data_IF_499371019605
#
_entry.id   IF_499371019605
#
_cell.length_a   1.000
_cell.length_b   1.000
_cell.length_c   1.000
_cell.angle_alpha   90.00
_cell.angle_beta   90.00
_cell.angle_gamma   90.00
#
_symmetry.space_group_name_H-M   'P 1'
#
loop_
_entity.id
_entity.type
_entity.pdbx_description
1 polymer ?
#
# COMPACT_ATOMS: atom_id res chain seq x y z
N UNK A 1 25.97 17.81 -0.54
CA UNK A 1 24.31 18.07 -0.99
C UNK A 1 24.00 16.70 -2.20
N UNK A 2 24.93 17.14 -3.18
CA UNK A 2 24.32 16.00 -4.16
C UNK A 2 24.58 14.43 -4.08
N UNK A 3 25.84 13.66 -3.25
CA UNK A 3 26.01 12.60 -2.84
C UNK A 3 24.84 12.47 -1.82
N UNK A 4 24.45 13.01 -1.30
CA UNK A 4 23.53 12.61 -0.44
C UNK A 4 22.09 12.30 -1.08
N UNK A 5 22.40 13.85 -1.92
CA UNK A 5 20.35 13.28 -2.42
C UNK A 5 20.38 11.88 -3.23
N UNK A 6 22.09 11.34 -4.03
CA UNK A 6 21.95 10.49 -4.85
C UNK A 6 21.84 9.10 -3.76
N UNK A 7 21.85 8.92 -2.69
CA UNK A 7 22.32 8.36 -1.58
C UNK A 7 20.86 8.33 -1.49
N UNK A 8 19.89 9.07 -1.23
CA UNK A 8 18.56 9.37 -0.94
C UNK A 8 17.64 8.40 -1.82
N UNK A 9 18.17 8.95 -3.44
CA UNK A 9 17.95 7.70 -4.87
C UNK A 9 18.19 6.69 -4.55
N UNK A 10 19.18 6.44 -4.55
CA UNK A 10 19.72 4.59 -4.02
C UNK A 10 18.89 3.90 -3.23
N UNK A 11 18.26 4.79 -2.07
CA UNK A 11 17.30 4.26 -0.89
C UNK A 11 16.05 3.93 -1.30
N UNK A 12 15.83 4.81 -2.52
CA UNK A 12 14.13 4.78 -3.03
C UNK A 12 14.78 3.97 -3.94
N UNK A 13 15.18 3.60 -5.17
CA UNK A 13 15.22 2.90 -6.35
C UNK A 13 16.00 1.75 -6.21
N UNK A 14 16.33 1.27 -5.20
CA UNK A 14 16.85 0.15 -5.04
C UNK A 14 16.58 -0.47 -3.65
N UNK A 15 16.74 0.12 -2.22
CA UNK A 15 16.23 -0.56 -0.92
C UNK A 15 14.86 -0.79 -1.18
N UNK A 16 14.01 0.66 -1.34
CA UNK A 16 12.53 0.02 -1.17
C UNK A 16 11.93 -0.88 -1.99
N UNK A 17 12.10 -1.55 -3.28
CA UNK A 17 11.45 -2.33 -3.72
C UNK A 17 12.41 -3.97 -3.30
N UNK A 18 13.85 -3.38 -3.40
CA UNK A 18 13.90 -4.97 -2.32
C UNK A 18 13.40 -5.30 -0.87
N UNK A 19 13.60 -4.11 0.01
CA UNK A 19 12.25 -4.64 1.20
C UNK A 19 11.05 -4.74 0.84
N UNK A 20 10.63 -3.91 -0.01
CA UNK A 20 9.10 -4.49 -0.04
C UNK A 20 8.61 -6.24 -0.70
N UNK A 21 9.75 -6.31 -1.97
CA UNK A 21 10.15 -7.81 -2.37
C UNK A 21 10.12 -8.91 -1.43
N UNK A 22 11.08 -8.66 -0.07
CA UNK A 22 11.37 -9.31 1.04
C UNK A 22 10.04 -9.48 1.84
N UNK A 23 9.68 -8.67 2.17
CA UNK A 23 8.40 -8.03 2.54
C UNK A 23 6.95 -8.58 2.34
N UNK A 24 6.74 -8.91 1.14
CA UNK A 24 5.86 -9.38 0.14
C UNK A 24 5.80 -11.10 0.57
N UNK A 25 7.32 -11.79 0.36
CA UNK A 25 7.71 -12.69 0.20
C UNK A 25 7.47 -13.55 1.65
N UNK A 26 8.02 -12.86 2.39
CA UNK A 26 7.58 -13.14 4.00
C UNK A 26 6.38 -13.23 4.47
N UNK A 27 5.33 -11.86 3.88
CA UNK A 27 4.02 -12.22 4.31
C UNK A 27 3.33 -13.36 3.47
N UNK A 28 3.91 -13.93 2.29
CA UNK A 28 3.11 -14.93 1.37
C UNK A 28 3.84 -16.34 1.80
N UNK A 29 4.69 -16.66 3.05
CA UNK A 29 4.96 -17.73 3.68
C UNK A 29 4.19 -18.03 5.24
N UNK A 30 3.86 -16.38 5.44
CA UNK A 30 2.90 -16.55 6.34
C UNK A 30 2.06 -17.00 6.57
N UNK A 31 1.46 -16.63 5.39
CA UNK A 31 -0.11 -16.90 5.08
C UNK A 31 -0.43 -18.05 4.58
N UNK A 32 0.59 -18.65 3.81
CA UNK A 32 0.91 -20.31 3.37
C UNK A 32 0.87 -20.79 4.91
N UNK A 33 1.12 -20.64 6.09
CA UNK A 33 0.89 -21.52 6.96
C UNK A 33 -0.19 -21.40 7.78
N UNK A 34 -1.28 -21.16 7.88
CA UNK A 34 -2.71 -20.60 7.61
C UNK A 34 -3.37 -20.92 6.11
N UNK A 35 -3.50 -22.27 5.86
CA UNK A 35 -4.10 -22.55 4.89
C UNK A 35 -5.49 -21.55 4.56
N UNK A 36 -5.50 -20.67 3.99
CA UNK A 36 -6.01 -19.18 3.46
C UNK A 36 -7.60 -20.03 2.10
N UNK A 37 -8.03 -20.32 2.57
CA UNK A 37 -9.66 -20.99 1.46
C UNK A 37 -9.41 -19.57 0.75
N UNK A 38 -8.52 -18.51 0.57
CA UNK A 38 -8.99 -17.48 -0.73
C UNK A 38 -7.79 -16.84 -0.58
N UNK A 39 -7.43 -15.98 -1.84
CA UNK A 39 -6.45 -15.41 -2.63
C UNK A 39 -7.50 -14.04 -2.98
N UNK A 40 -7.05 -12.73 -2.56
CA UNK A 40 -7.58 -11.73 -3.40
C UNK A 40 -6.57 -11.00 -3.83
N UNK A 41 -6.14 -10.44 -5.17
CA UNK A 41 -5.42 -9.67 -6.00
C UNK A 41 -5.92 -8.82 -6.82
N UNK A 42 -5.70 -7.27 -6.56
CA UNK A 42 -6.04 -6.22 -7.53
C UNK A 42 -5.13 -6.20 -8.67
N UNK A 43 -5.47 -6.76 -9.89
CA UNK A 43 -4.40 -6.53 -11.67
C UNK A 43 -5.20 -6.07 -12.21
N UNK A 44 -4.33 -5.20 -13.17
CA UNK A 44 -5.27 -4.58 -14.55
C UNK A 44 -6.69 -3.48 -14.24
N UNK A 45 -6.96 -2.99 -12.77
CA UNK A 45 -7.84 -2.65 -12.61
C UNK A 45 -8.96 -3.70 -12.05
N UNK A 46 -9.17 -4.70 -12.21
CA UNK A 46 -9.96 -5.69 -11.86
C UNK A 46 -9.49 -6.64 -10.79
N UNK A 47 -10.47 -6.95 -9.81
CA UNK A 47 -10.60 -8.17 -9.10
C UNK A 47 -10.62 -9.43 -9.01
N UNK A 48 -9.31 -9.35 -8.49
CA UNK A 48 -9.26 -11.39 -8.99
C UNK A 48 -9.49 -12.20 -7.09
N UNK A 49 -10.06 -13.19 -7.09
CA UNK A 49 -10.77 -13.55 -5.88
C UNK A 49 -10.18 -15.22 -6.33
N UNK A 50 -9.04 -15.67 -5.84
CA UNK A 50 -9.21 -17.10 -5.55
C UNK A 50 -9.79 -18.25 -4.20
N UNK A 51 -10.83 -18.34 -4.28
CA UNK A 51 -11.95 -19.20 -3.37
C UNK A 51 -11.71 -20.85 -3.27
N UNK A 52 -11.15 -21.10 -1.94
CA UNK A 52 -10.99 -22.93 -1.98
C UNK A 52 -12.45 -23.13 -1.37
N UNK A 53 -13.23 -23.79 -2.07
CA UNK A 53 -14.78 -24.48 -1.18
C UNK A 53 -13.85 -25.57 -0.29
N UNK A 54 -13.52 -26.62 -1.20
CA UNK A 54 -12.90 -27.78 -0.35
C UNK A 54 -11.39 -27.78 -1.39
N UNK A 55 -10.90 -29.03 -0.43
CA UNK A 55 -9.41 -29.40 -1.45
C UNK A 55 -9.63 -30.23 -2.83
N UNK A 56 -10.84 -30.07 -3.11
CA UNK A 56 -11.22 -30.64 -4.72
C UNK A 56 -11.70 -29.50 -5.71
N UNK A 57 -12.57 -28.30 -4.78
CA UNK A 57 -13.12 -27.28 -5.61
C UNK A 57 -12.64 -25.90 -5.67
N UNK A 58 -12.67 -25.58 -6.52
CA UNK A 58 -11.63 -24.19 -6.34
C UNK A 58 -12.60 -22.76 -6.98
N UNK A 59 -12.52 -21.95 -6.68
CA UNK A 59 -13.39 -20.93 -7.60
C UNK A 59 -12.75 -19.98 -7.73
N UNK A 60 -12.28 -19.37 -9.56
CA UNK A 60 -11.45 -17.78 -9.90
C UNK A 60 -12.92 -16.91 -10.25
N UNK A 61 -12.55 -15.85 -9.03
CA UNK A 61 -13.66 -15.30 -9.32
C UNK A 61 -12.75 -13.88 -9.67
N UNK A 62 -13.62 -12.62 -11.00
CA UNK A 62 -13.04 -11.76 -11.35
C UNK A 62 -14.23 -10.96 -11.39
N UNK A 63 -13.91 -9.97 -11.06
CA UNK A 63 -14.69 -8.73 -10.88
C UNK A 63 -14.42 -7.25 -11.53
N UNK A 64 -14.79 -6.70 -12.56
CA UNK A 64 -14.54 -5.46 -13.00
C UNK A 64 -14.97 -4.28 -11.90
N UNK A 65 -15.98 -4.65 -11.74
CA UNK A 65 -16.17 -3.46 -10.59
C UNK A 65 -17.01 -3.74 -9.47
N UNK A 66 -16.81 -3.18 -8.03
CA UNK A 66 -17.23 -3.47 -6.93
C UNK A 66 -17.14 -2.73 -6.36
N UNK A 67 -18.33 -2.16 -5.32
CA UNK A 67 -19.09 -1.28 -4.57
C UNK A 67 -18.85 -2.04 -2.65
N UNK A 68 -17.94 -1.56 -2.46
CA UNK A 68 -17.28 -1.93 -1.20
C UNK A 68 -18.12 -1.19 -0.09
N UNK A 69 -18.89 -0.49 -0.26
CA UNK A 69 -19.80 0.03 0.82
C UNK A 69 -20.98 -0.75 1.23
N UNK A 70 -21.82 -1.07 -0.04
CA UNK A 70 -22.98 -2.14 -0.14
C UNK A 70 -22.51 -3.05 -0.40
N UNK A 71 -21.26 -4.14 -0.57
CA UNK A 71 -20.76 -5.14 -0.95
C UNK A 71 -21.31 -5.21 -2.83
N UNK A 72 -22.07 -4.70 -3.09
CA UNK A 72 -22.47 -4.92 -5.34
C UNK A 72 -21.07 -4.93 -5.85
N UNK A 73 -21.80 -5.96 -6.72
CA UNK A 73 -20.36 -6.08 -7.57
C UNK A 73 -20.82 -6.28 -9.06
N UNK A 74 -20.08 -5.88 -10.36
CA UNK A 74 -20.71 -5.71 -11.75
C UNK A 74 -19.68 -6.35 -12.87
N UNK A 75 -20.34 -7.13 -13.58
CA UNK A 75 -19.13 -7.81 -14.81
C UNK A 75 -18.77 -8.69 -14.39
N UNK A 76 -18.86 -9.65 -13.49
CA UNK A 76 -18.53 -10.59 -12.82
C UNK A 76 -18.21 -11.93 -13.98
N UNK A 77 -17.09 -12.55 -13.61
CA UNK A 77 -17.02 -13.97 -14.63
C UNK A 77 -16.35 -14.66 -13.35
N UNK A 78 -16.70 -15.76 -13.31
CA UNK A 78 -16.12 -17.31 -12.75
C UNK A 78 -16.07 -18.41 -13.66
N UNK A 79 -14.91 -19.00 -12.66
CA UNK A 79 -14.14 -20.32 -13.55
C UNK A 79 -14.35 -20.90 -11.94
N UNK A 80 -15.49 -21.91 -12.10
CA UNK A 80 -15.45 -23.06 -10.97
C UNK A 80 -14.71 -24.40 -11.70
N UNK A 81 -13.78 -25.05 -10.89
CA UNK A 81 -12.93 -25.67 -11.23
C UNK A 81 -13.46 -27.11 -9.83
N UNK A 82 -13.82 -28.38 -10.49
CA UNK A 82 -14.02 -29.34 -10.01
C UNK A 82 -13.26 -30.58 -10.14
N UNK A 83 -13.66 -32.23 -9.79
CA UNK A 83 -13.06 -33.17 -10.50
C UNK A 83 -14.26 -33.70 -11.42
N UNK A 84 -15.30 -33.29 -11.18
CA UNK A 84 -16.33 -33.74 -11.85
C UNK A 84 -16.74 -32.46 -13.26
N UNK A 85 -16.47 -31.05 -13.07
CA UNK A 85 -17.10 -29.87 -13.39
C UNK A 85 -16.25 -28.87 -14.09
N UNK A 86 -16.07 -28.68 -14.72
CA UNK A 86 -15.65 -27.59 -15.30
C UNK A 86 -16.84 -26.00 -15.71
N UNK A 87 -17.01 -25.53 -15.13
CA UNK A 87 -18.02 -24.50 -15.65
C UNK A 87 -17.58 -22.92 -15.47
N UNK A 88 -18.24 -22.10 -16.22
CA UNK A 88 -18.09 -21.12 -16.34
C UNK A 88 -19.22 -20.25 -16.65
N UNK A 89 -19.65 -19.15 -15.37
CA UNK A 89 -20.20 -18.47 -14.63
C UNK A 89 -20.17 -17.07 -15.34
N UNK A 90 -20.93 -16.15 -15.83
CA UNK A 90 -20.89 -15.20 -16.16
C UNK A 90 -21.89 -13.89 -15.39
N UNK A 91 -22.13 -13.43 -14.65
CA UNK A 91 -23.21 -12.34 -14.17
C UNK A 91 -23.00 -10.66 -14.37
N UNK A 92 -24.00 -10.23 -14.54
CA UNK A 92 -23.85 -8.71 -14.86
C UNK A 92 -23.49 -8.26 -13.49
N UNK A 93 -24.80 -8.67 -12.64
CA UNK A 93 -24.37 -7.81 -11.25
C UNK A 93 -24.63 -9.11 -9.68
N UNK A 94 -24.02 -8.63 -8.98
CA UNK A 94 -23.79 -9.41 -7.44
C UNK A 94 -23.40 -8.97 -6.47
N UNK A 95 -23.92 -9.46 -5.10
CA UNK A 95 -24.00 -8.95 -3.83
C UNK A 95 -23.10 -9.96 -3.26
N UNK A 96 -22.56 -9.26 -2.38
CA UNK A 96 -21.76 -10.58 -1.13
C UNK A 96 -22.87 -10.32 0.09
N UNK A 97 -22.98 -11.46 0.80
CA UNK A 97 -23.61 -11.52 2.29
C UNK A 97 -23.26 -12.66 3.11
N UNK A 98 -22.35 -12.18 3.67
CA UNK A 98 -21.94 -13.25 4.95
C UNK A 98 -20.80 -14.25 4.03
N UNK A 99 -21.21 -15.23 3.97
CA UNK A 99 -20.31 -16.42 3.17
C UNK A 99 -21.16 -16.56 1.88
N UNK A 100 -21.96 -15.82 1.64
CA UNK A 100 -22.75 -16.38 0.13
C UNK A 100 -22.08 -14.92 -0.46
N UNK A 101 -22.11 -15.68 -2.58
CA UNK A 101 -21.78 -14.35 -3.44
C UNK A 101 -23.57 -14.68 -3.89
N UNK A 102 -24.50 -13.90 -4.18
CA UNK A 102 -25.31 -13.91 -4.82
C UNK A 102 -25.78 -13.15 -5.99
N UNK A 103 -25.75 -14.32 -7.47
CA UNK A 103 -25.38 -13.56 -8.86
C UNK A 103 -26.76 -12.96 -9.36
N UNK A 104 -26.88 -12.44 -10.15
CA UNK A 104 -28.41 -11.65 -10.58
C UNK A 104 -28.08 -12.23 -12.41
N UNK A 105 -28.78 -12.33 -13.11
CA UNK A 105 -28.78 -12.28 -14.37
C UNK A 105 -27.52 -13.28 -15.23
N UNK A 106 -27.61 -14.65 -14.09
CA UNK A 106 -26.42 -15.46 -14.89
C UNK A 106 -26.35 -16.02 -16.10
N UNK A 107 -25.46 -16.27 -16.70
CA UNK A 107 -25.26 -17.45 -17.85
C UNK A 107 -24.07 -18.31 -17.43
N UNK A 108 -24.35 -19.82 -17.46
CA UNK A 108 -23.69 -20.92 -17.30
C UNK A 108 -23.43 -21.69 -17.95
N UNK A 109 -22.08 -21.57 -18.29
CA UNK A 109 -21.49 -22.70 -19.45
C UNK A 109 -20.92 -23.57 -18.82
N UNK A 110 -21.11 -25.22 -18.91
CA UNK A 110 -20.63 -25.57 -18.66
C UNK A 110 -19.57 -26.84 -19.76
N UNK A 111 -18.35 -26.79 -19.43
CA UNK A 111 -17.12 -27.33 -20.37
C UNK A 111 -17.67 -29.27 -20.26
N UNK A 112 -17.85 -29.44 -19.51
CA UNK A 112 -17.82 -31.25 -19.75
C UNK A 112 -18.98 -31.65 -20.58
N UNK A 113 -20.01 -30.93 -20.40
CA UNK A 113 -21.34 -31.25 -21.16
C UNK A 113 -21.79 -30.04 -22.41
N UNK A 114 -21.02 -29.54 -22.91
CA UNK A 114 -21.37 -28.47 -24.03
C UNK A 114 -22.31 -27.88 -23.60
N UNK A 115 -23.06 -27.60 -22.21
CA UNK A 115 -24.30 -27.23 -22.23
C UNK A 115 -24.33 -25.55 -21.57
N UNK A 116 -25.60 -25.02 -21.55
CA UNK A 116 -25.61 -23.55 -21.91
C UNK A 116 -27.12 -23.21 -21.01
N UNK A 117 -26.82 -22.74 -19.48
CA UNK A 117 -27.76 -22.46 -19.02
C UNK A 117 -28.01 -20.93 -18.52
N UNK A 118 -29.35 -20.48 -18.53
CA UNK A 118 -29.36 -18.76 -17.67
C UNK A 118 -30.38 -19.23 -16.50
N UNK A 119 -29.99 -18.48 -15.47
CA UNK A 119 -30.76 -18.23 -14.03
C UNK A 119 -30.83 -16.75 -14.20
N UNK A 120 -31.81 -16.71 -12.95
CA UNK A 120 -32.17 -15.09 -12.59
C UNK A 120 -31.50 -15.06 -11.42
N UNK A 121 -31.12 -16.13 -10.85
CA UNK A 121 -30.25 -16.23 -9.26
C UNK A 121 -29.14 -17.03 -9.29
N UNK A 122 -28.44 -17.28 -9.00
CA UNK A 122 -27.36 -17.82 -8.53
C UNK A 122 -26.58 -18.19 -7.04
N UNK A 123 -26.27 -18.41 -6.29
CA UNK A 123 -25.71 -18.42 -5.08
C UNK A 123 -24.03 -19.03 -4.71
N UNK A 124 -23.53 -18.54 -4.69
CA UNK A 124 -21.92 -19.33 -4.90
C UNK A 124 -21.56 -18.79 -3.38
N UNK A 125 -21.16 -20.04 -2.74
CA UNK A 125 -20.57 -20.12 -1.28
C UNK A 125 -19.23 -19.48 -1.28
N UNK A 126 -18.90 -19.07 -0.86
CA UNK A 126 -17.52 -18.15 -0.09
C UNK A 126 -17.09 -18.23 0.75
N UNK A 127 -15.52 -18.48 1.10
CA UNK A 127 -15.12 -18.12 2.73
C UNK A 127 -14.47 -16.98 2.98
N UNK A 128 -14.43 -15.65 2.32
CA UNK A 128 -14.33 -14.67 2.89
C UNK A 128 -15.69 -13.83 3.11
N UNK A 129 -15.24 -12.55 3.42
CA UNK A 129 -16.13 -11.54 4.06
C UNK A 129 -15.53 -10.31 3.70
N UNK A 130 -16.20 -9.20 3.28
CA UNK A 130 -15.79 -7.75 3.45
C UNK A 130 -14.47 -7.31 3.89
N UNK A 131 -14.45 -7.80 5.26
CA UNK A 131 -12.79 -7.36 6.13
C UNK A 131 -11.38 -8.00 5.44
N UNK A 132 -12.15 -9.51 5.03
CA UNK A 132 -10.86 -9.93 4.03
C UNK A 132 -10.72 -9.51 2.85
N UNK A 133 -11.63 -8.83 2.17
CA UNK A 133 -11.19 -7.99 0.78
C UNK A 133 -10.70 -6.85 1.23
N UNK A 134 -11.15 -6.02 2.32
CA UNK A 134 -10.75 -4.68 2.57
C UNK A 134 -9.26 -4.47 2.95
N UNK A 135 -8.71 -6.00 3.78
CA UNK A 135 -7.17 -5.98 4.70
C UNK A 135 -6.48 -6.52 3.35
N UNK A 136 -7.34 -7.16 2.58
CA UNK A 136 -6.02 -7.77 1.23
C UNK A 136 -5.90 -6.72 0.43
N UNK A 137 -6.93 -5.68 0.42
CA UNK A 137 -6.41 -4.34 -0.97
C UNK A 137 -5.41 -3.90 -0.27
N UNK A 138 -5.44 -3.30 1.26
CA UNK A 138 -5.78 -1.79 2.11
C UNK A 138 -3.78 -2.10 2.04
N UNK A 139 -2.99 -3.62 1.30
CA UNK A 139 -1.56 -4.02 1.87
C UNK A 139 -1.03 -2.58 0.86
N UNK A 140 -0.98 -1.39 1.03
CA UNK A 140 -0.36 -0.86 0.36
C UNK A 140 1.09 -0.22 0.38
N UNK A 141 1.39 -0.95 1.54
CA UNK A 141 2.92 -0.78 1.75
C UNK A 141 3.91 -1.62 1.13
N UNK A 142 3.01 -2.63 0.89
CA UNK A 142 4.13 -4.19 -0.06
C UNK A 142 3.70 -3.48 -1.22
N UNK A 143 3.81 -2.31 -1.53
CA UNK A 143 3.71 -1.38 -3.23
C UNK A 143 5.09 -0.96 -3.46
N UNK A 144 5.59 -1.49 -4.86
CA UNK A 144 7.24 -0.84 -4.72
C UNK A 144 6.62 0.90 -5.46
N UNK A 145 7.09 2.14 -4.97
CA UNK A 145 7.10 3.21 -5.70
C UNK A 145 6.55 3.29 -6.42
N UNK A 146 7.38 3.20 -8.04
CA UNK A 146 7.29 3.38 -8.74
C UNK A 146 5.56 2.93 -9.49
N UNK A 147 5.25 1.95 -8.67
CA UNK A 147 4.14 1.32 -8.64
C UNK A 147 2.60 2.38 -8.42
N UNK A 148 3.44 3.48 -7.47
CA UNK A 148 2.18 4.20 -6.30
C UNK A 148 1.10 4.86 -7.00
N UNK A 149 1.01 5.24 -8.15
CA UNK A 149 0.41 6.40 -8.90
C UNK A 149 -0.63 5.09 -9.70
N UNK A 150 -0.87 3.71 -10.23
CA UNK A 150 -1.46 2.96 -10.73
C UNK A 150 -2.12 2.41 -9.57
N UNK A 151 -1.39 2.17 -8.63
CA UNK A 151 -2.68 1.52 -7.16
C UNK A 151 -3.17 2.12 -6.50
N UNK A 152 -2.67 3.98 -6.77
CA UNK A 152 -3.88 4.86 -5.54
C UNK A 152 -5.38 5.20 -6.71
N UNK A 153 -5.08 4.75 -8.00
CA UNK A 153 -5.99 4.85 -8.99
C UNK A 153 -6.54 4.18 -9.11
N UNK A 154 -6.47 2.92 -8.85
CA UNK A 154 -6.89 1.41 -8.38
C UNK A 154 -7.68 1.47 -7.02
N UNK A 155 -7.27 1.66 -6.51
CA UNK A 155 -7.63 2.34 -4.76
C UNK A 155 -8.94 3.23 -4.77
N UNK A 156 -8.50 4.05 -5.60
CA UNK A 156 -9.52 4.83 -5.67
C UNK A 156 -11.37 4.23 -6.25
N UNK A 157 -10.85 4.12 -7.80
CA UNK A 157 -11.63 2.88 -8.08
C UNK A 157 -12.69 2.24 -7.18
N UNK A 158 -12.08 1.38 -6.46
CA UNK A 158 -13.03 0.60 -5.19
C UNK A 158 -13.24 1.15 -4.49
N UNK A 159 -13.11 2.89 -4.31
CA UNK A 159 -13.84 3.45 -2.81
C UNK A 159 -12.69 3.19 -1.29
N UNK A 160 -11.25 2.60 -1.60
CA UNK A 160 -10.50 2.35 -0.49
C UNK A 160 -9.29 3.19 -0.40
N UNK A 161 -9.18 4.23 -1.52
CA UNK A 161 -8.26 5.13 -1.05
C UNK A 161 -8.40 6.04 -0.28
N UNK A 162 -7.35 6.08 1.22
CA UNK A 162 -7.54 7.27 2.25
C UNK A 162 -6.38 8.12 2.23
N UNK A 163 -6.54 8.89 2.39
CA UNK A 163 -5.45 10.58 2.91
C UNK A 163 -3.93 9.70 3.59
N UNK A 164 -4.21 8.73 4.44
CA UNK A 164 -3.10 8.08 4.67
C UNK A 164 -2.42 7.09 3.91
N UNK A 165 -3.38 6.60 3.02
CA UNK A 165 -2.14 6.10 1.72
C UNK A 165 -1.45 7.01 0.68
N UNK A 166 -2.04 8.38 0.69
CA UNK A 166 -1.81 8.77 0.04
C UNK A 166 -0.28 10.04 0.83
N UNK A 167 -0.76 10.15 1.96
CA UNK A 167 0.35 10.41 2.78
C UNK A 167 1.77 9.63 2.89
N UNK A 168 1.66 8.36 2.53
CA UNK A 168 2.29 7.16 2.77
C UNK A 168 2.94 7.02 1.17
N UNK A 169 2.52 7.27 0.42
CA UNK A 169 3.29 7.52 -1.17
C UNK A 169 3.69 8.77 -0.96
N UNK A 170 3.52 9.84 -0.54
CA UNK A 170 3.97 11.01 -0.68
C UNK A 170 5.21 11.07 0.22
N UNK A 171 5.22 10.57 1.17
CA UNK A 171 6.66 10.08 2.15
C UNK A 171 8.10 9.30 1.81
N UNK A 172 7.74 7.58 0.80
CA UNK A 172 8.35 7.59 0.09
C UNK A 172 9.07 8.27 -1.15
N UNK A 173 8.10 9.01 -2.11
CA UNK A 173 8.91 10.05 -2.99
C UNK A 173 9.91 10.77 -2.31
N UNK A 174 9.45 11.69 -1.44
CA UNK A 174 9.91 12.73 -0.68
C UNK A 174 11.39 12.53 0.31
N UNK A 175 11.75 10.82 0.22
CA UNK A 175 12.56 10.61 1.28
C UNK A 175 13.95 11.16 0.64
N UNK A 176 14.22 11.11 -0.73
CA UNK A 176 15.85 11.80 -1.10
C UNK A 176 15.78 13.38 -0.67
N UNK A 177 14.46 13.88 -0.85
CA UNK A 177 14.66 15.74 -0.34
C UNK A 177 14.71 15.26 0.91
N UNK A 178 13.97 14.76 2.02
CA UNK A 178 13.79 14.67 3.38
C UNK A 178 15.22 14.26 3.77
N UNK A 179 16.31 13.63 3.44
CA UNK A 179 17.50 12.96 3.58
C UNK A 179 18.70 14.14 3.49
N UNK A 180 18.25 15.55 2.62
CA UNK A 180 19.08 16.43 1.98
C UNK A 180 18.88 17.68 3.07
N UNK A 181 17.66 17.72 3.24
CA UNK A 181 17.37 18.75 4.72
C UNK A 181 17.72 18.13 5.95
N UNK A 182 18.09 17.06 6.22
CA UNK A 182 18.16 16.71 7.65
C UNK A 182 19.74 16.71 7.44
N UNK A 183 20.27 16.83 6.44
CA UNK A 183 22.13 16.47 6.28
C UNK A 183 22.43 18.19 6.64
N UNK A 184 21.28 19.27 6.01
CA UNK A 184 21.94 21.04 6.54
C UNK A 184 21.59 20.94 7.42
N UNK A 185 20.26 20.09 8.59
CA UNK A 185 20.46 20.48 9.87
C UNK A 185 21.53 20.13 10.64
N UNK A 186 22.03 18.82 10.73
CA UNK A 186 22.98 18.22 11.33
C UNK A 186 24.12 18.81 10.59
N UNK A 187 24.76 19.32 9.94
CA UNK A 187 26.18 20.14 9.39
C UNK A 187 25.73 21.44 9.90
N UNK A 188 24.73 22.04 10.12
CA UNK A 188 24.69 23.51 10.90
C UNK A 188 25.16 23.11 12.39
N UNK A 189 24.84 21.89 12.58
CA UNK A 189 24.89 22.25 14.50
C UNK A 189 25.90 21.33 14.64
N UNK A 190 26.44 20.81 13.79
CA UNK A 190 28.01 19.78 14.05
C UNK A 190 29.08 20.86 13.47
N UNK A 191 29.20 21.94 12.61
CA UNK A 191 29.75 22.48 12.10
C UNK A 191 30.91 23.59 13.03
N UNK A 192 30.22 23.74 14.19
CA UNK A 192 31.19 24.42 15.35
C UNK A 192 31.98 23.43 15.96
N UNK A 193 31.95 22.33 15.40
CA UNK A 193 33.15 21.47 16.84
C UNK A 193 34.27 21.82 15.93
N UNK A 194 35.45 21.81 16.90
CA UNK A 194 36.94 21.99 16.43
C UNK A 194 37.40 20.40 16.49
N UNK A 195 38.62 20.02 15.43
CA UNK A 195 39.00 19.74 15.36
C UNK A 195 39.49 18.41 16.65
N UNK A 196 40.13 19.41 17.54
CA UNK A 196 40.16 18.96 18.62
C UNK A 196 39.28 18.62 19.48
N UNK A 197 37.94 18.34 19.54
CA UNK A 197 36.54 17.69 20.11
C UNK A 197 36.43 16.24 20.17
N UNK A 198 36.11 15.85 21.04
CA UNK A 198 36.04 14.13 21.14
C UNK A 198 34.57 13.82 20.27
N UNK A 199 34.79 13.03 19.12
CA UNK A 199 34.65 12.22 17.79
C UNK A 199 33.18 12.19 18.25
N UNK A 200 32.91 11.39 19.44
CA UNK A 200 31.95 10.30 19.79
C UNK A 200 30.93 11.54 20.41
N UNK A 201 31.21 12.76 21.44
CA UNK A 201 30.15 13.79 21.16
C UNK A 201 29.59 14.56 19.89
N UNK A 202 30.51 14.34 19.01
CA UNK A 202 29.49 14.98 17.99
C UNK A 202 28.54 13.92 17.10
N UNK A 203 29.62 13.04 17.26
CA UNK A 203 28.27 11.76 16.76
C UNK A 203 27.09 11.34 17.02
N UNK A 204 27.27 11.78 18.84
CA UNK A 204 26.07 11.84 19.45
C UNK A 204 25.27 12.82 19.58
N UNK A 205 25.75 13.84 19.31
CA UNK A 205 24.64 14.97 19.18
C UNK A 205 24.38 14.79 17.46
N UNK A 206 25.00 14.81 16.56
CA UNK A 206 24.51 14.21 15.05
C UNK A 206 23.29 13.40 15.24
N UNK A 207 23.08 12.16 15.92
CA UNK A 207 22.51 11.36 15.97
C UNK A 207 21.45 11.51 16.64
N UNK A 208 21.00 12.30 17.85
CA UNK A 208 20.50 12.89 18.55
C UNK A 208 19.13 13.54 17.52
N UNK A 209 20.08 14.93 17.16
CA UNK A 209 19.14 15.88 16.14
C UNK A 209 18.33 15.27 15.20
N UNK A 210 19.09 14.18 14.66
CA UNK A 210 18.30 13.06 13.13
C UNK A 210 17.08 12.07 13.93
N UNK A 211 17.44 12.17 14.88
CA UNK A 211 16.09 11.22 15.40
C UNK A 211 14.92 12.19 16.27
N UNK A 212 15.66 13.22 16.88
CA UNK A 212 14.03 14.18 17.33
C UNK A 212 13.55 14.80 15.95
N UNK A 213 14.86 15.36 14.98
CA UNK A 213 13.81 15.70 13.78
C UNK A 213 13.10 14.57 12.92
N UNK A 214 13.25 13.41 12.91
CA UNK A 214 12.46 11.84 12.59
C UNK A 214 11.28 11.88 13.86
N UNK A 215 11.60 11.68 14.76
CA UNK A 215 10.36 11.69 15.51
C UNK A 215 9.34 12.54 15.54
N UNK A 216 9.67 14.01 15.41
CA UNK A 216 9.21 15.46 14.78
C UNK A 216 8.14 14.34 13.66
N UNK A 217 8.75 14.20 12.71
CA UNK A 217 8.31 14.21 11.14
C UNK A 217 6.85 12.76 11.61
N UNK A 218 7.41 11.94 12.34
CA UNK A 218 6.38 10.96 12.31
C UNK A 218 4.87 11.69 12.94
N UNK A 219 5.42 12.10 14.51
CA UNK A 219 4.32 12.84 14.99
C UNK A 219 3.41 14.08 14.26
N UNK A 220 3.79 14.39 13.48
CA UNK A 220 3.17 15.39 12.42
C UNK A 220 2.64 14.87 11.24
N UNK A 221 2.99 13.98 10.85
CA UNK A 221 2.15 12.90 9.79
C UNK A 221 1.26 12.14 10.85
N UNK A 222 1.09 11.62 11.83
CA UNK A 222 0.42 11.20 12.81
C UNK A 222 -1.21 11.96 12.89
N UNK A 223 -0.40 13.22 13.19
CA UNK A 223 -1.49 14.56 13.77
C UNK A 223 -2.46 14.97 12.33
N UNK A 224 -1.48 14.69 11.29
CA UNK A 224 -2.13 15.13 10.19
C UNK A 224 -3.74 14.07 9.53
N UNK A 225 -3.10 12.87 9.83
CA UNK A 225 -3.90 12.33 9.45
C UNK A 225 -5.16 11.75 10.36
N UNK A 226 -5.02 11.85 11.64
CA UNK A 226 -6.22 12.41 12.46
C UNK A 226 -6.79 13.25 12.78
N UNK A 227 -6.60 14.10 12.36
CA UNK A 227 -7.34 15.62 12.75
C UNK A 227 -7.62 15.98 11.37
N UNK A 228 -7.39 14.99 10.29
CA UNK A 228 -8.12 15.16 8.84
C UNK A 228 -7.32 16.58 7.65
N UNK A 229 -6.30 17.00 8.67
CA UNK A 229 -5.91 18.22 8.13
C UNK A 229 -5.31 18.45 6.41
N UNK A 230 -5.01 19.24 5.68
CA UNK A 230 -4.40 19.02 4.37
C UNK A 230 -3.15 18.50 4.46
N UNK A 231 -2.64 17.37 4.06
CA UNK A 231 -1.37 16.79 4.15
C UNK A 231 -0.72 17.82 3.82
N UNK A 232 -1.09 18.35 2.00
CA UNK A 232 -0.07 19.35 1.49
C UNK A 232 0.95 20.60 2.50
N UNK A 233 -0.18 20.63 3.36
CA UNK A 233 0.32 22.44 4.01
C UNK A 233 1.77 21.70 5.55
N UNK A 234 0.87 20.56 5.92
CA UNK A 234 1.88 20.07 6.93
C UNK A 234 3.04 19.20 6.32
N UNK A 235 2.86 18.69 5.58
CA UNK A 235 4.26 18.04 5.10
C UNK A 235 4.94 19.09 4.54
N UNK A 236 4.68 20.27 3.80
CA UNK A 236 5.76 21.32 3.76
C UNK A 236 6.24 21.67 4.67
N UNK A 237 5.40 22.00 5.64
CA UNK A 237 5.82 22.25 7.49
C UNK A 237 6.87 21.46 7.88
N UNK A 238 7.19 20.38 7.72
CA UNK A 238 8.34 19.04 8.23
C UNK A 238 9.56 19.78 7.15
N UNK A 239 9.31 20.58 6.29
CA UNK A 239 10.78 20.46 5.18
C UNK A 239 11.47 21.70 5.50
N UNK A 240 9.79 22.79 5.34
CA UNK A 240 10.50 24.49 5.53
C UNK A 240 11.14 24.79 7.01
N UNK A 241 10.52 23.70 8.07
CA UNK A 241 11.27 24.30 9.31
C UNK A 241 12.81 23.44 9.65
N UNK A 242 13.07 22.45 9.72
CA UNK A 242 14.51 22.27 9.67
C UNK A 242 15.33 22.56 8.94
N UNK A 243 14.86 22.92 7.56
CA UNK A 243 15.73 24.10 6.24
C UNK A 243 16.16 25.02 6.96
N UNK A 244 15.30 25.76 7.32
CA UNK A 244 15.39 26.83 7.83
C UNK A 244 16.17 27.23 8.93
N UNK A 245 16.13 26.27 10.25
CA UNK A 245 17.09 25.88 11.63
C UNK A 245 18.15 25.32 10.74
N UNK A 246 18.72 24.43 9.64
CA UNK A 246 19.52 24.51 9.70
C UNK A 246 20.63 25.81 8.57
N UNK A 247 20.18 26.26 7.73
CA UNK A 247 20.68 27.17 6.52
C UNK A 247 20.68 28.31 8.19
N UNK A 248 20.14 28.35 8.48
CA UNK A 248 20.55 29.40 9.97
C UNK A 248 21.96 29.54 11.16
N UNK A 249 21.93 28.23 11.10
CA UNK A 249 23.22 27.66 11.62
C UNK A 249 23.88 27.88 10.98
N UNK A 250 24.35 27.35 9.34
CA UNK A 250 24.82 27.72 8.87
C UNK A 250 25.80 29.12 8.56
N UNK A 251 24.91 29.78 8.92
CA UNK A 251 24.98 31.36 8.09
C UNK A 251 25.56 31.71 9.36
N UNK A 252 25.20 31.57 10.88
CA UNK A 252 25.58 32.01 11.62
C UNK A 252 27.40 31.66 12.44
N UNK A 253 27.31 30.72 12.09
CA UNK A 253 29.02 30.37 12.13
C UNK A 253 30.12 30.86 10.31
N UNK A 254 29.35 31.34 9.80
CA UNK A 254 30.21 31.87 8.88
C UNK A 254 30.48 32.94 9.17
N UNK A 255 29.47 33.77 10.04
CA UNK A 255 29.81 35.27 10.53
C UNK A 255 30.67 35.61 11.69
N UNK A 256 30.60 33.90 12.53
CA UNK A 256 31.55 33.95 13.59
C UNK A 256 32.62 33.42 13.35
#
# INVERSE_FOLDING_TARGET
SIAIFLMGLFFLFIINPLAVFMEAKYDSKLNNQDSSLYSIRISDNEMWIKNEIDKQNSSFINIKNINLKNMNANKIKILLISIDSNIFIMADNGEFKENLFILNDVKLYDFKNEEYSSFENYNLIINFNKENIINSISKYKLVPFYKYLKHSKTLSKFNLYSPEIGLYYLSEVLKPVFTVVLAFVILGFTSKFQRNENFFKVLFIAISIGFIIFLLKEIITKLTITLSINFIIFYLIIFIIPLVIGLYQMIKIENE
#
